data_IF_995714113572
#
_entry.id   IF_995714113572
#
_cell.length_a   1.000
_cell.length_b   1.000
_cell.length_c   1.000
_cell.angle_alpha   90.00
_cell.angle_beta   90.00
_cell.angle_gamma   90.00
#
_symmetry.space_group_name_H-M   'P 1'
#
loop_
_entity.id
_entity.type
_entity.pdbx_description
1 polymer ?
#
# COMPACT_ATOMS: atom_id res chain seq x y z
N UNK A 1 23.97 -13.29 -15.52
CA UNK A 1 23.92 -11.94 -16.38
C UNK A 1 22.17 -11.89 -16.20
N UNK A 2 21.04 -11.91 -15.52
CA UNK A 2 19.61 -12.08 -16.47
C UNK A 2 19.14 -11.09 -17.48
N UNK A 3 18.81 -11.11 -18.26
CA UNK A 3 18.53 -10.37 -19.16
C UNK A 3 17.19 -9.24 -18.97
N UNK A 4 16.81 -8.62 -19.84
CA UNK A 4 16.01 -7.60 -19.75
C UNK A 4 14.39 -8.37 -19.87
N UNK A 5 13.50 -8.37 -18.64
CA UNK A 5 12.62 -9.05 -18.09
C UNK A 5 10.86 -7.64 -18.38
N UNK A 6 10.67 -8.69 -19.19
CA UNK A 6 9.50 -8.27 -19.40
C UNK A 6 8.63 -7.66 -18.54
N UNK A 7 7.96 -6.25 -18.79
CA UNK A 7 6.80 -5.12 -17.72
C UNK A 7 5.87 -6.63 -17.19
N UNK A 8 5.71 -6.65 -15.65
CA UNK A 8 4.66 -7.44 -15.16
C UNK A 8 3.14 -7.33 -15.33
N UNK A 9 2.42 -7.42 -16.57
CA UNK A 9 1.39 -7.40 -16.75
C UNK A 9 0.28 -7.74 -15.48
N UNK A 10 0.41 -8.86 -15.66
CA UNK A 10 -0.37 -10.45 -15.06
C UNK A 10 -0.46 -9.83 -13.70
N UNK A 11 0.59 -9.18 -12.93
CA UNK A 11 0.20 -8.62 -11.58
C UNK A 11 -0.24 -7.63 -11.29
N UNK A 12 0.20 -6.42 -12.14
CA UNK A 12 -0.48 -5.56 -11.96
C UNK A 12 -1.90 -5.28 -12.69
N UNK A 13 -2.28 -6.18 -13.66
CA UNK A 13 -4.08 -6.17 -13.92
C UNK A 13 -4.46 -7.16 -12.37
N UNK A 14 -4.01 -7.57 -11.97
CA UNK A 14 -4.66 -8.48 -10.73
C UNK A 14 -4.71 -7.39 -9.25
N UNK A 15 -3.87 -6.69 -9.10
CA UNK A 15 -3.62 -5.52 -8.36
C UNK A 15 -4.69 -4.89 -8.43
N UNK A 16 -4.55 -4.01 -9.50
CA UNK A 16 -5.31 -3.00 -9.78
C UNK A 16 -6.92 -3.31 -10.22
N UNK A 17 -7.42 -3.94 -10.66
CA UNK A 17 -9.14 -4.86 -11.15
C UNK A 17 -9.13 -5.82 -9.92
N UNK A 18 -8.53 -6.19 -9.41
CA UNK A 18 -9.06 -7.26 -8.36
C UNK A 18 -8.67 -6.62 -6.86
N UNK A 19 -7.48 -6.07 -6.58
CA UNK A 19 -7.42 -5.26 -4.90
C UNK A 19 -7.96 -4.37 -4.89
N UNK A 20 -7.46 -3.62 -5.63
CA UNK A 20 -8.07 -1.78 -5.70
C UNK A 20 -9.13 -1.45 -6.45
N UNK A 21 -10.00 -2.95 -6.87
CA UNK A 21 -11.62 -2.62 -7.59
C UNK A 21 -11.74 -1.32 -8.42
N UNK A 22 -10.54 -1.26 -9.15
CA UNK A 22 -10.63 -0.27 -10.63
C UNK A 22 -11.28 -0.91 -11.38
N UNK A 23 -12.30 0.14 -12.15
CA UNK A 23 -13.05 -0.25 -13.32
C UNK A 23 -11.47 -0.52 -14.66
N UNK A 24 -11.55 -1.27 -15.32
CA UNK A 24 -11.29 -1.67 -16.62
C UNK A 24 -10.41 -0.05 -17.68
N UNK A 25 -11.63 1.20 -17.17
CA UNK A 25 -11.39 2.16 -17.89
C UNK A 25 -10.06 3.37 -17.14
N UNK A 26 -10.68 3.29 -15.29
CA UNK A 26 -9.65 3.43 -14.59
C UNK A 26 -8.51 3.13 -14.73
N UNK A 27 -8.32 1.62 -14.82
CA UNK A 27 -6.79 1.29 -15.07
C UNK A 27 -6.28 2.22 -16.51
N UNK A 28 -7.21 1.89 -17.30
CA UNK A 28 -6.52 2.23 -18.87
C UNK A 28 -5.82 3.53 -18.87
N UNK A 29 -6.68 4.38 -17.82
CA UNK A 29 -6.50 6.27 -17.99
C UNK A 29 -5.24 6.32 -16.55
N UNK A 30 -5.20 5.39 -16.04
CA UNK A 30 -4.27 5.80 -14.81
C UNK A 30 -2.56 5.63 -15.70
N UNK A 31 -1.70 6.66 -14.68
CA UNK A 31 -0.47 7.01 -15.35
C UNK A 31 0.16 5.85 -14.23
N UNK A 32 1.86 5.12 -14.72
CA UNK A 32 2.69 4.50 -14.20
C UNK A 32 3.18 5.06 -12.50
N UNK A 33 2.98 6.22 -12.68
CA UNK A 33 3.12 7.30 -11.50
C UNK A 33 2.04 6.50 -10.34
N UNK A 34 1.08 7.05 -10.95
CA UNK A 34 -0.64 6.51 -10.01
C UNK A 34 -0.92 5.21 -9.03
N UNK A 35 -0.38 4.45 -10.64
CA UNK A 35 -0.39 2.82 -10.18
C UNK A 35 0.34 2.43 -9.00
N UNK A 36 1.80 3.42 -9.41
CA UNK A 36 2.61 2.91 -8.41
C UNK A 36 2.75 3.46 -6.95
N UNK A 37 1.56 4.54 -6.83
CA UNK A 37 1.40 5.15 -5.46
C UNK A 37 0.21 4.38 -5.02
N UNK A 38 -0.87 4.32 -5.96
CA UNK A 38 -2.09 3.22 -5.52
C UNK A 38 -1.51 2.31 -4.55
N UNK A 39 -0.67 1.18 -5.49
CA UNK A 39 0.02 0.17 -4.72
C UNK A 39 1.14 0.12 -3.40
N UNK A 40 1.74 1.62 -3.18
CA UNK A 40 2.07 1.91 -1.67
C UNK A 40 1.20 2.38 -0.86
N UNK A 41 0.44 2.83 -1.29
CA UNK A 41 -0.58 2.83 -0.57
C UNK A 41 -1.70 1.10 0.32
N UNK A 42 -1.67 0.65 -1.24
CA UNK A 42 -2.28 -0.50 -0.51
C UNK A 42 -1.32 -1.50 1.13
N UNK A 43 0.15 -1.31 0.96
CA UNK A 43 1.23 -1.65 2.21
C UNK A 43 0.76 -0.73 3.37
N UNK A 44 0.06 0.10 3.61
CA UNK A 44 -0.10 0.98 4.49
C UNK A 44 0.39 1.93 4.74
N UNK A 45 1.10 2.58 3.48
CA UNK A 45 1.89 3.27 3.19
C UNK A 45 3.60 3.62 3.35
N UNK A 46 4.19 4.91 3.89
CA UNK A 46 5.07 4.59 4.75
C UNK A 46 4.32 4.57 6.02
N UNK A 47 4.94 3.08 6.57
CA UNK A 47 4.63 2.58 7.45
C UNK A 47 4.71 3.47 8.35
N UNK A 48 4.14 3.67 9.47
CA UNK A 48 4.06 4.23 11.01
C UNK A 48 5.20 3.40 12.02
N UNK A 49 5.91 4.05 12.51
CA UNK A 49 7.15 3.45 13.32
C UNK A 49 6.34 2.36 14.20
N UNK A 50 6.91 1.16 14.37
CA UNK A 50 6.11 0.57 15.43
C UNK A 50 5.73 1.17 16.54
N UNK A 51 4.54 1.07 17.30
CA UNK A 51 4.01 1.86 18.36
C UNK A 51 5.20 1.14 19.74
N UNK A 52 5.81 1.99 20.33
CA UNK A 52 7.12 1.51 21.32
C UNK A 52 6.31 1.44 22.62
N UNK A 53 7.25 0.74 23.25
CA UNK A 53 7.01 0.67 24.97
C UNK A 53 6.28 2.00 25.50
N UNK A 54 6.88 3.23 24.91
CA UNK A 54 6.82 4.59 25.34
C UNK A 54 5.26 5.15 25.16
N UNK A 55 4.63 4.22 23.75
CA UNK A 55 3.68 5.12 23.07
C UNK A 55 2.18 4.08 24.01
N UNK A 56 2.55 2.87 24.21
CA UNK A 56 1.68 1.58 25.30
C UNK A 56 1.98 2.70 26.86
N UNK A 57 2.90 3.27 26.78
CA UNK A 57 3.32 3.77 28.44
C UNK A 57 2.03 5.34 28.51
N UNK A 58 2.24 6.05 27.45
CA UNK A 58 1.47 7.53 27.17
C UNK A 58 -0.10 7.25 27.31
N UNK A 59 -0.38 5.84 26.86
CA UNK A 59 -1.56 5.16 26.09
C UNK A 59 -2.39 4.70 27.66
N UNK A 60 -1.72 3.95 28.28
CA UNK A 60 -2.04 3.45 29.76
C UNK A 60 -2.41 5.05 30.73
N UNK A 61 -1.47 5.82 30.58
CA UNK A 61 -1.34 7.46 31.32
C UNK A 61 -2.46 8.20 31.01
N UNK A 62 -3.09 8.19 29.65
CA UNK A 62 -3.96 8.88 28.87
C UNK A 62 -5.48 8.18 29.39
N UNK A 63 -5.50 6.78 29.52
CA UNK A 63 -6.80 6.24 29.66
C UNK A 63 -6.58 5.02 30.57
N UNK A 64 -6.67 5.22 31.80
CA UNK A 64 -6.58 4.86 33.02
C UNK A 64 -8.21 3.75 33.22
N UNK A 65 -7.80 2.33 32.85
CA UNK A 65 -8.70 1.67 33.14
C UNK A 65 -8.93 1.29 34.78
N UNK A 66 -10.35 2.19 35.57
CA UNK A 66 -10.19 2.32 36.59
C UNK A 66 -11.62 1.32 37.11
#
# INVERSE_FOLDING_TARGET
MSGPQAFPWEDIMRLCLGLLRWSPQDFWRATPREIAAAVEGLGGGKAPEPAGRGDLRRLMDAFPDG
#
